data_IF_208174230079
#
_entry.id   IF_208174230079
#
_cell.length_a   1.000
_cell.length_b   1.000
_cell.length_c   1.000
_cell.angle_alpha   90.00
_cell.angle_beta   90.00
_cell.angle_gamma   90.00
#
_symmetry.space_group_name_H-M   'P 1'
#
loop_
_entity.id
_entity.type
_entity.pdbx_description
1 polymer ?
#
# COMPACT_ATOMS: atom_id res chain seq x y z
N UNK A 1 -3.88 -2.20 22.07
CA UNK A 1 -4.09 -2.74 20.53
C UNK A 1 -3.99 -1.43 19.43
N UNK A 2 -2.92 -1.21 18.90
CA UNK A 2 -2.93 0.09 17.83
C UNK A 2 -3.96 0.12 16.77
N UNK A 3 -4.87 1.07 17.29
CA UNK A 3 -5.95 1.28 16.58
C UNK A 3 -5.47 2.22 14.61
N UNK A 4 -5.81 1.60 14.29
CA UNK A 4 -5.00 2.24 12.40
C UNK A 4 -6.24 3.72 12.25
N UNK A 5 -5.78 4.48 12.60
CA UNK A 5 -6.45 6.00 11.86
C UNK A 5 -6.32 6.28 10.74
N UNK A 6 -7.37 6.51 10.19
CA UNK A 6 -7.02 6.53 8.98
C UNK A 6 -7.33 7.96 8.72
N UNK A 7 -6.34 8.65 7.16
CA UNK A 7 -6.09 10.06 7.11
C UNK A 7 -5.92 10.52 5.72
N UNK A 8 -6.09 11.31 4.97
CA UNK A 8 -5.98 11.53 3.62
C UNK A 8 -4.23 10.93 3.20
N UNK A 9 -3.43 11.32 4.22
CA UNK A 9 -2.30 10.80 3.55
C UNK A 9 -2.07 9.16 3.52
N UNK A 10 -2.93 8.63 3.83
CA UNK A 10 -2.63 7.37 3.38
C UNK A 10 -3.85 6.91 2.35
N UNK A 11 -3.98 7.91 1.29
CA UNK A 11 -4.47 7.76 0.12
C UNK A 11 -3.74 7.18 -1.01
N UNK A 12 -3.83 6.59 -1.93
CA UNK A 12 -3.01 6.67 -2.94
C UNK A 12 -1.30 5.72 -2.52
N UNK A 13 -1.41 5.57 -1.16
CA UNK A 13 0.01 4.27 -1.09
C UNK A 13 -0.80 2.85 -1.12
N UNK A 14 0.45 2.55 -0.89
CA UNK A 14 0.15 0.81 -0.93
C UNK A 14 0.41 0.26 0.05
N UNK A 15 -0.57 -0.82 0.76
CA UNK A 15 0.13 -1.25 2.03
C UNK A 15 -0.08 -3.04 1.73
N UNK A 16 0.61 -3.67 2.46
CA UNK A 16 -0.80 -5.20 2.82
C UNK A 16 -1.07 -5.35 4.57
N UNK A 17 -1.73 -6.25 4.69
CA UNK A 17 -2.50 -6.42 5.69
C UNK A 17 -3.54 -7.72 5.42
N UNK A 18 -3.63 -8.00 6.55
CA UNK A 18 -4.56 -9.41 7.28
C UNK A 18 -5.59 -8.89 7.75
N UNK A 19 -6.72 -9.75 7.69
CA UNK A 19 -8.05 -9.22 8.10
C UNK A 19 -8.29 -10.36 9.83
N UNK A 20 -9.12 -9.86 10.69
CA UNK A 20 -9.94 -10.58 11.59
C UNK A 20 -10.95 -11.86 10.97
N UNK A 21 -11.39 -11.74 9.72
CA UNK A 21 -11.88 -12.51 9.49
C UNK A 21 -11.40 -14.21 9.45
N UNK A 22 -12.23 -14.83 10.41
CA UNK A 22 -11.60 -16.42 10.56
C UNK A 22 -11.97 -17.00 9.03
N UNK A 23 -12.24 -16.32 8.34
CA UNK A 23 -12.60 -17.29 7.12
C UNK A 23 -12.05 -17.27 5.89
N UNK A 24 -10.94 -15.84 6.23
CA UNK A 24 -10.32 -15.65 5.53
C UNK A 24 -8.73 -15.40 6.05
N UNK A 25 -8.41 -15.93 4.85
CA UNK A 25 -6.51 -16.22 5.55
C UNK A 25 -5.52 -15.84 4.12
N UNK A 26 -6.53 -14.25 3.28
CA UNK A 26 -5.38 -13.91 2.03
C UNK A 26 -4.68 -12.33 3.06
N UNK A 27 -3.87 -12.60 2.37
CA UNK A 27 -3.05 -11.69 2.38
C UNK A 27 -3.33 -10.24 1.61
N UNK A 28 -3.59 -9.09 1.80
CA UNK A 28 -4.55 -8.03 1.17
C UNK A 28 -3.21 -7.31 0.62
N UNK A 29 -3.08 -7.32 -0.45
CA UNK A 29 -1.53 -6.21 -1.36
C UNK A 29 -2.29 -5.18 -1.80
N UNK A 30 -2.25 -3.60 -1.64
CA UNK A 30 -2.94 -3.36 -2.32
C UNK A 30 -2.92 -1.58 -1.95
N UNK A 31 -3.26 -1.23 -2.68
CA UNK A 31 -3.71 0.45 -2.27
C UNK A 31 -5.35 0.92 -2.31
N UNK A 32 -5.17 2.16 -1.30
CA UNK A 32 -6.04 2.84 -0.24
C UNK A 32 -6.36 3.77 -1.41
N UNK A 33 -7.67 3.79 -2.34
CA UNK A 33 -7.80 4.27 -2.83
C UNK A 33 -9.05 5.40 -2.91
N UNK A 34 -9.75 5.51 -1.14
CA UNK A 34 -11.00 6.22 -0.66
C UNK A 34 -11.40 5.78 0.74
N UNK A 35 -11.26 6.83 1.48
CA UNK A 35 -11.87 6.48 2.72
C UNK A 35 -13.62 7.35 3.12
N UNK A 36 -14.45 7.21 3.37
CA UNK A 36 -15.62 7.24 3.34
C UNK A 36 -16.56 6.57 4.07
N UNK A 37 -17.68 7.36 4.81
CA UNK A 37 -18.21 6.83 6.07
C UNK A 37 -18.66 5.89 6.08
N UNK A 38 -20.01 4.95 6.68
CA UNK A 38 -20.12 3.54 6.35
C UNK A 38 -21.46 3.53 5.43
N UNK A 39 -22.16 4.93 5.38
CA UNK A 39 -23.26 5.14 4.21
C UNK A 39 -23.08 5.31 2.86
N UNK A 40 -21.57 5.64 2.65
CA UNK A 40 -21.10 5.16 0.85
C UNK A 40 -20.54 3.46 1.21
N UNK A 41 -19.73 3.10 1.79
CA UNK A 41 -19.01 2.29 2.60
C UNK A 41 -20.05 0.92 1.90
N UNK A 42 -21.69 1.03 2.69
CA UNK A 42 -22.39 0.44 2.60
C UNK A 42 -23.18 0.10 0.87
N UNK A 43 -22.91 1.22 0.03
CA UNK A 43 -23.89 1.26 -1.05
C UNK A 43 -22.42 0.17 -2.21
N UNK A 44 -21.43 0.32 -1.89
CA UNK A 44 -20.11 -1.07 -1.86
C UNK A 44 -19.94 -2.20 -2.06
N UNK A 45 -20.28 -2.45 -0.60
CA UNK A 45 -19.79 -3.75 -0.17
C UNK A 45 -21.00 -4.42 0.68
N UNK A 46 -22.91 -4.83 0.25
CA UNK A 46 -23.80 -5.61 0.46
C UNK A 46 -23.25 -6.00 1.63
N UNK A 47 -22.58 -6.84 1.68
CA UNK A 47 -21.56 -7.90 3.13
C UNK A 47 -20.89 -6.91 4.04
N UNK A 48 -20.89 -6.08 4.33
CA UNK A 48 -20.95 -5.11 5.52
C UNK A 48 -20.78 -6.08 6.75
N UNK A 49 -22.24 -6.08 6.71
CA UNK A 49 -22.74 -6.37 8.45
C UNK A 49 -22.86 -8.21 8.25
N UNK A 50 -22.14 -8.59 7.36
CA UNK A 50 -21.69 -9.90 7.43
C UNK A 50 -20.19 -10.33 7.63
N UNK A 51 -19.61 -9.20 7.51
CA UNK A 51 -17.93 -9.45 7.45
C UNK A 51 -17.53 -8.58 9.03
N UNK A 52 -18.30 -7.92 8.80
CA UNK A 52 -18.41 -7.31 10.55
C UNK A 52 -18.49 -8.34 11.45
N UNK A 53 -19.37 -9.13 11.80
CA UNK A 53 -19.66 -9.98 12.08
C UNK A 53 -19.04 -11.21 12.18
N UNK A 54 -18.76 -11.22 11.72
CA UNK A 54 -16.99 -12.53 11.28
C UNK A 54 -15.86 -12.07 12.06
N UNK A 55 -15.43 -10.77 11.95
CA UNK A 55 -14.22 -10.46 12.71
C UNK A 55 -14.78 -10.35 14.11
N UNK A 56 -16.62 -9.72 14.13
CA UNK A 56 -16.32 -9.83 16.06
C UNK A 56 -16.27 -10.89 16.75
N UNK A 57 -16.15 -12.06 15.81
CA UNK A 57 -15.93 -13.63 16.43
C UNK A 57 -14.72 -13.66 16.96
N UNK A 58 -13.82 -13.08 16.63
CA UNK A 58 -12.17 -12.96 17.16
C UNK A 58 -11.99 -11.64 17.81
N UNK A 59 -12.65 -10.33 17.23
CA UNK A 59 -12.40 -9.27 18.45
C UNK A 59 -13.69 -8.99 18.67
N UNK A 60 -14.34 -9.00 20.24
CA UNK A 60 -15.55 -8.58 20.86
C UNK A 60 -15.24 -7.12 20.58
N UNK A 61 -14.36 -6.42 20.40
CA UNK A 61 -14.17 -4.94 20.81
C UNK A 61 -14.79 -3.84 19.29
N UNK A 62 -15.00 -4.91 18.40
CA UNK A 62 -15.80 -4.15 17.11
C UNK A 62 -16.99 -4.16 17.60
N UNK A 63 -17.51 -3.19 17.26
CA UNK A 63 -19.17 -2.69 17.61
C UNK A 63 -20.02 -3.46 16.78
N UNK A 64 -20.80 -3.74 17.16
CA UNK A 64 -22.18 -5.05 17.13
C UNK A 64 -22.62 -4.37 15.69
N UNK A 65 -22.82 -3.00 15.64
CA UNK A 65 -23.60 -2.09 14.45
C UNK A 65 -22.48 -1.22 13.71
N UNK A 66 -22.41 -1.78 12.74
CA UNK A 66 -20.92 -1.32 11.61
C UNK A 66 -21.29 0.33 11.30
N UNK A 67 -22.51 0.60 11.51
CA UNK A 67 -22.48 2.16 11.18
C UNK A 67 -21.83 2.86 12.14
N UNK A 68 -21.77 2.31 13.05
CA UNK A 68 -20.70 3.09 14.21
C UNK A 68 -19.22 3.02 14.34
N UNK A 69 -18.82 2.63 13.23
CA UNK A 69 -17.21 2.66 12.47
C UNK A 69 -17.19 4.05 11.80
N UNK A 70 -16.42 4.57 12.49
CA UNK A 70 -16.21 5.80 11.60
C UNK A 70 -15.70 6.23 10.55
N UNK A 71 -14.53 4.83 9.71
CA UNK A 71 -13.95 5.33 8.93
C UNK A 71 -13.78 3.61 8.20
N UNK A 72 -14.49 3.58 7.07
CA UNK A 72 -13.92 2.97 6.07
C UNK A 72 -13.13 3.12 4.79
N UNK A 73 -12.32 1.99 4.21
CA UNK A 73 -11.47 2.04 3.07
C UNK A 73 -11.69 1.44 2.12
N UNK A 74 -11.41 1.46 0.72
CA UNK A 74 -11.62 1.23 -0.67
C UNK A 74 -10.05 0.90 -0.93
N UNK A 75 -10.08 -0.63 -0.85
CA UNK A 75 -8.66 -1.26 -0.87
C UNK A 75 -8.73 -2.00 -1.95
N UNK A 76 -7.82 -1.49 -3.53
CA UNK A 76 -7.81 -1.74 -4.94
C UNK A 76 -6.71 -2.73 -4.39
N UNK A 77 -7.01 -3.89 -5.02
CA UNK A 77 -5.84 -4.88 -4.75
C UNK A 77 -4.94 -4.72 -6.15
N UNK A 78 -3.20 -5.20 -5.75
CA UNK A 78 -2.18 -5.14 -6.65
C UNK A 78 -2.49 -6.42 -7.41
N UNK A 79 -2.90 -7.09 -8.53
CA UNK A 79 -3.31 -8.09 -9.56
C UNK A 79 -2.09 -7.43 -10.59
N UNK A 80 -1.31 -8.59 -10.76
CA UNK A 80 -0.45 -8.62 -12.19
C UNK A 80 -0.87 -9.09 -13.29
N UNK A 81 -2.36 -9.15 -13.05
CA UNK A 81 -3.29 -9.71 -14.37
C UNK A 81 -5.25 -9.22 -14.25
N UNK A 82 -4.70 -7.69 -14.63
CA UNK A 82 -6.20 -6.88 -15.44
C UNK A 82 -7.48 -7.04 -14.59
N UNK A 83 -8.04 -7.71 -13.66
CA UNK A 83 -9.06 -7.34 -13.15
C UNK A 83 -9.02 -6.90 -11.66
N UNK A 84 -9.36 -5.61 -11.48
CA UNK A 84 -9.36 -4.58 -10.73
C UNK A 84 -10.24 -5.15 -9.32
N UNK A 85 -9.96 -6.14 -8.19
CA UNK A 85 -10.50 -6.32 -7.62
C UNK A 85 -10.82 -5.46 -6.32
N UNK A 86 -11.82 -4.81 -6.20
CA UNK A 86 -11.86 -3.76 -5.26
C UNK A 86 -12.60 -4.44 -3.84
N UNK A 87 -12.25 -3.81 -2.66
CA UNK A 87 -12.68 -4.50 -1.52
C UNK A 87 -13.01 -3.22 -0.18
N UNK A 88 -14.06 -3.51 0.37
CA UNK A 88 -14.16 -2.46 1.57
C UNK A 88 -13.63 -3.12 2.44
N UNK A 89 -13.18 -2.54 3.37
CA UNK A 89 -12.65 -2.59 4.67
C UNK A 89 -12.74 -1.37 5.84
N UNK A 90 -12.45 -1.60 7.11
CA UNK A 90 -12.18 -0.91 8.00
C UNK A 90 -10.77 -1.12 9.02
N UNK A 91 -10.34 0.16 9.77
CA UNK A 91 -8.92 -0.29 10.53
C UNK A 91 -9.51 -1.25 11.65
N UNK A 92 -10.58 -1.70 12.09
CA UNK A 92 -10.93 -2.54 13.06
C UNK A 92 -11.06 -4.26 12.48
N UNK A 93 -10.98 -3.74 11.79
CA UNK A 93 -10.70 -5.48 10.72
C UNK A 93 -9.64 -6.40 9.95
N UNK A 94 -8.26 -4.73 10.56
CA UNK A 94 -7.07 -5.04 9.91
C UNK A 94 -6.79 -6.25 11.88
N UNK A 95 -6.16 -7.22 11.26
CA UNK A 95 -5.41 -8.04 12.32
C UNK A 95 -4.24 -7.14 12.82
N UNK A 96 -4.33 -7.07 14.32
CA UNK A 96 -3.22 -6.57 15.37
C UNK A 96 -1.48 -7.14 14.18
N UNK A 97 -1.17 -5.71 14.21
CA UNK A 97 0.53 -6.10 13.64
C UNK A 97 0.68 -6.08 12.01
N UNK A 98 -0.23 -6.23 11.47
CA UNK A 98 -0.52 -7.28 10.15
C UNK A 98 -0.51 -5.42 9.21
N UNK A 99 -0.80 -4.36 9.53
CA UNK A 99 -1.03 -3.44 8.52
C UNK A 99 0.70 -2.73 8.22
N UNK A 100 1.19 -3.12 6.65
CA UNK A 100 2.60 -2.83 6.33
C UNK A 100 2.81 -1.82 5.42
N UNK A 101 2.68 -0.65 5.45
CA UNK A 101 3.17 -0.06 4.00
C UNK A 101 4.27 -0.28 3.24
N UNK A 102 3.92 -0.49 2.18
CA UNK A 102 4.68 -0.71 1.18
C UNK A 102 5.25 0.52 0.41
N UNK A 103 6.35 0.58 0.76
CA UNK A 103 7.22 1.80 0.03
C UNK A 103 6.97 1.34 -1.68
N UNK A 104 6.35 2.57 -2.75
CA UNK A 104 6.31 2.20 -3.57
C UNK A 104 7.26 2.83 -4.69
N UNK A 105 8.11 3.13 -3.55
CA UNK A 105 9.62 3.87 -4.58
C UNK A 105 10.54 3.26 -3.52
N UNK A 106 11.19 2.75 -3.39
CA UNK A 106 12.88 2.33 -3.39
C UNK A 106 13.88 3.23 -4.50
N UNK A 107 13.65 4.71 -4.01
CA UNK A 107 14.75 5.45 -4.78
C UNK A 107 16.14 5.03 -4.36
N UNK A 108 16.81 4.11 -5.18
CA UNK A 108 18.11 3.31 -5.32
C UNK A 108 18.96 4.54 -5.90
N UNK A 109 19.38 5.31 -5.07
CA UNK A 109 20.95 6.41 -5.58
C UNK A 109 22.33 5.32 -5.66
N UNK A 110 22.48 5.30 -7.18
CA UNK A 110 23.59 4.88 -7.66
C UNK A 110 24.57 6.10 -8.06
N UNK A 111 25.73 6.21 -7.24
CA UNK A 111 26.81 7.00 -7.25
C UNK A 111 27.96 6.52 -8.05
N UNK A 112 28.25 6.64 -9.18
CA UNK A 112 28.64 6.35 -10.48
C UNK A 112 30.03 7.41 -10.17
N UNK A 113 31.28 6.89 -10.45
CA UNK A 113 32.38 7.65 -10.35
C UNK A 113 33.15 7.33 -11.72
N UNK A 114 32.72 7.84 -12.59
CA UNK A 114 33.12 7.87 -14.02
C UNK A 114 33.61 9.32 -14.88
N UNK A 115 35.06 8.95 -14.82
CA UNK A 115 36.21 10.15 -15.64
C UNK A 115 35.97 10.15 -16.92
N UNK A 116 34.89 9.49 -18.24
CA UNK A 116 35.05 8.45 -19.36
C UNK A 116 33.48 9.00 -19.61
N UNK A 117 32.72 9.66 -19.51
CA UNK A 117 31.20 10.00 -20.26
C UNK A 117 30.55 8.97 -20.49
N UNK A 118 30.54 7.75 -19.67
CA UNK A 118 30.21 6.17 -19.97
C UNK A 118 28.62 6.37 -18.98
N UNK A 119 28.07 7.41 -19.15
CA UNK A 119 26.38 8.08 -18.19
C UNK A 119 25.85 6.84 -18.64
N UNK A 120 25.39 6.66 -20.09
CA UNK A 120 24.63 6.59 -21.06
C UNK A 120 24.35 4.70 -20.68
N UNK A 121 25.48 3.91 -21.02
CA UNK A 121 25.57 2.83 -20.84
C UNK A 121 25.28 2.08 -19.37
N UNK A 122 25.72 2.84 -18.57
CA UNK A 122 24.91 2.68 -17.24
C UNK A 122 23.54 2.19 -16.99
N UNK A 123 23.21 3.89 -17.15
CA UNK A 123 21.49 3.69 -17.32
C UNK A 123 20.78 2.97 -18.39
N UNK A 124 21.39 2.60 -19.57
CA UNK A 124 21.03 1.35 -20.16
C UNK A 124 20.97 0.08 -19.38
N UNK A 125 22.00 -0.23 -18.95
CA UNK A 125 22.34 -1.40 -17.84
C UNK A 125 21.34 -2.17 -16.91
N UNK A 126 20.75 -0.29 -16.04
CA UNK A 126 20.04 -0.50 -14.92
C UNK A 126 18.67 -0.45 -15.43
N UNK A 127 18.49 0.69 -16.31
CA UNK A 127 17.36 -0.40 -17.15
C UNK A 127 17.10 -1.54 -17.62
N UNK A 128 18.06 -2.02 -18.20
CA UNK A 128 17.85 -3.58 -18.49
C UNK A 128 17.91 -4.64 -17.32
N UNK A 129 17.70 -4.33 -16.22
CA UNK A 129 17.66 -5.05 -15.02
C UNK A 129 16.41 -4.04 -14.05
N UNK A 130 15.30 -3.80 -14.87
CA UNK A 130 14.42 -3.34 -13.97
C UNK A 130 14.40 -1.87 -12.91
N UNK A 131 15.22 -1.29 -13.64
CA UNK A 131 15.58 0.21 -12.99
C UNK A 131 15.40 1.21 -13.73
N UNK A 132 14.22 1.53 -14.74
CA UNK A 132 13.87 2.38 -15.78
C UNK A 132 13.77 3.54 -15.54
N UNK A 133 13.75 4.10 -14.14
CA UNK A 133 13.67 5.37 -13.39
C UNK A 133 15.17 5.93 -12.89
N UNK A 134 16.27 5.29 -13.02
CA UNK A 134 17.16 5.50 -12.54
C UNK A 134 17.48 6.96 -13.35
N UNK A 135 18.14 7.51 -12.64
CA UNK A 135 19.22 9.34 -12.73
C UNK A 135 20.03 9.41 -12.49
N UNK A 136 20.88 10.33 -12.97
CA UNK A 136 22.42 11.05 -12.92
C UNK A 136 21.53 12.57 -12.06
N UNK A 137 22.45 12.45 -10.44
CA UNK A 137 22.24 13.38 -9.86
C UNK A 137 22.98 13.81 -9.75
N UNK A 138 24.55 13.70 -9.77
CA UNK A 138 26.09 14.46 -10.22
C UNK A 138 26.56 13.93 -10.91
N UNK A 139 27.60 14.50 -11.39
CA UNK A 139 28.95 14.11 -12.23
C UNK A 139 30.16 14.95 -11.06
N UNK A 140 31.04 14.23 -10.82
CA UNK A 140 32.30 14.69 -9.88
C UNK A 140 33.13 14.73 -10.94
N UNK A 141 33.67 15.61 -11.83
CA UNK A 141 34.70 15.21 -12.12
C UNK A 141 36.09 15.47 -11.66
N UNK A 142 37.41 14.86 -11.10
CA UNK A 142 38.54 14.76 -10.14
C UNK A 142 38.94 16.29 -10.74
N UNK A 143 39.38 16.94 -9.85
CA UNK A 143 39.99 18.17 -9.70
C UNK A 143 41.02 17.94 -10.44
N UNK A 144 41.17 18.91 -11.79
CA UNK A 144 42.94 18.77 -12.50
C UNK A 144 43.15 20.08 -11.65
N UNK A 145 43.86 19.42 -10.49
CA UNK A 145 45.34 19.90 -9.27
C UNK A 145 46.21 20.03 -11.07
N UNK A 146 46.92 21.20 -11.38
CA UNK A 146 47.48 21.97 -12.36
C UNK A 146 49.04 21.75 -11.64
#
# INVERSE_FOLDING_TARGET
>A
MANINLNISMLNKQYSFRSLNPNDSILYVGTIVGIFPYQIAQQYSPDITSYNNACRLVDSSIPSDPSQIEQYFWFQLSETTGTQNKYIFCPQWVAPGSWVSLNTTAVVTIKVYDTQQNHNLILNALSSQGYPNAEIVSVVLPDSTS
#
